data_IF_913349076917
#
_entry.id   IF_913349076917
#
_cell.length_a   1.000
_cell.length_b   1.000
_cell.length_c   1.000
_cell.angle_alpha   90.00
_cell.angle_beta   90.00
_cell.angle_gamma   90.00
#
_symmetry.space_group_name_H-M   'P 1'
#
loop_
_entity.id
_entity.type
_entity.pdbx_description
1 polymer ?
#
# COMPACT_ATOMS: atom_id res chain seq x y z
N UNK A 1 6.69 3.54 -5.88
CA UNK A 1 7.81 3.82 -6.67
C UNK A 1 7.45 5.14 -7.24
N UNK A 2 8.75 6.08 -7.07
CA UNK A 2 8.36 7.39 -7.44
C UNK A 2 9.47 8.17 -8.02
N UNK A 3 9.27 8.07 -9.48
CA UNK A 3 10.24 8.78 -10.81
C UNK A 3 10.74 10.51 -10.38
N UNK A 4 11.83 10.86 -10.40
CA UNK A 4 12.26 11.83 -10.71
C UNK A 4 12.42 13.23 -9.82
N UNK A 5 12.17 12.33 -8.79
CA UNK A 5 12.44 13.17 -7.26
C UNK A 5 14.18 13.57 -7.04
N UNK A 6 14.63 14.42 -5.92
CA UNK A 6 15.93 14.70 -5.80
C UNK A 6 15.75 13.03 -4.11
N UNK A 7 16.96 12.55 -3.66
CA UNK A 7 16.87 11.56 -2.78
C UNK A 7 18.01 11.62 -2.24
N UNK A 8 17.57 12.55 -1.07
CA UNK A 8 18.20 12.70 0.77
C UNK A 8 17.66 11.50 1.00
N UNK A 9 19.34 10.90 1.07
CA UNK A 9 19.19 9.59 2.35
C UNK A 9 18.46 9.87 3.84
N UNK A 10 17.68 9.30 4.43
CA UNK A 10 17.45 10.07 5.92
C UNK A 10 17.69 8.96 6.85
N UNK A 11 18.45 9.51 8.12
CA UNK A 11 18.36 8.45 9.21
C UNK A 11 17.30 7.81 9.90
N UNK A 12 16.05 8.00 9.49
CA UNK A 12 14.80 7.30 9.62
C UNK A 12 14.59 6.40 8.38
N UNK A 13 15.20 6.23 7.28
CA UNK A 13 15.51 5.22 6.34
C UNK A 13 16.05 3.92 6.83
N UNK A 14 16.93 4.07 7.81
CA UNK A 14 18.04 3.22 7.97
C UNK A 14 17.10 2.05 8.75
N UNK A 15 17.26 1.07 8.11
CA UNK A 15 16.73 -0.16 8.39
C UNK A 15 15.37 -0.63 7.27
N UNK A 16 14.82 0.45 6.60
CA UNK A 16 13.53 0.50 6.36
C UNK A 16 13.98 -0.74 5.12
N UNK A 17 13.18 -1.04 4.16
CA UNK A 17 13.65 -1.47 2.50
C UNK A 17 13.24 -0.47 1.49
N UNK A 18 14.45 0.39 1.83
CA UNK A 18 14.57 1.24 0.42
C UNK A 18 15.55 1.24 -0.49
N UNK A 19 15.32 1.58 -1.22
CA UNK A 19 16.34 1.20 -2.77
C UNK A 19 16.04 1.83 -3.92
N UNK A 20 16.71 2.01 -4.71
CA UNK A 20 16.71 3.00 -6.77
C UNK A 20 16.87 1.67 -7.23
N UNK A 21 16.08 1.52 -7.79
CA UNK A 21 15.48 1.21 -9.28
C UNK A 21 15.99 2.28 -10.44
N UNK A 22 16.52 1.93 -11.97
CA UNK A 22 16.58 2.70 -12.54
C UNK A 22 15.84 2.58 -13.50
N UNK A 23 14.84 3.58 -14.18
CA UNK A 23 14.29 3.47 -15.22
C UNK A 23 14.95 2.99 -16.45
N UNK A 24 13.83 3.13 -17.54
CA UNK A 24 14.57 2.78 -19.19
C UNK A 24 15.23 4.06 -19.20
N UNK A 25 15.50 5.10 -18.76
CA UNK A 25 15.78 6.28 -18.73
C UNK A 25 17.08 6.64 -18.36
N UNK A 26 17.60 5.56 -17.52
CA UNK A 26 18.30 6.03 -17.11
C UNK A 26 18.48 6.75 -15.67
N UNK A 27 17.44 7.33 -15.34
CA UNK A 27 16.95 8.02 -14.11
C UNK A 27 16.74 7.47 -12.82
N UNK A 28 17.02 7.59 -11.72
CA UNK A 28 16.66 6.49 -10.69
C UNK A 28 15.78 6.90 -10.08
N UNK A 29 14.88 5.79 -9.48
CA UNK A 29 13.73 5.50 -8.88
C UNK A 29 13.53 4.94 -7.28
N UNK A 30 13.31 6.26 -6.67
CA UNK A 30 13.04 5.70 -5.19
C UNK A 30 12.11 4.32 -5.01
N UNK A 31 12.25 3.68 -4.64
CA UNK A 31 11.23 2.29 -4.09
C UNK A 31 11.36 1.93 -2.86
N UNK A 32 10.24 1.62 -2.44
CA UNK A 32 9.86 0.94 -1.24
C UNK A 32 9.37 0.17 -1.81
N UNK A 33 9.79 -1.38 -0.61
CA UNK A 33 8.92 -3.01 -0.88
C UNK A 33 8.43 -3.18 0.76
N UNK A 34 7.45 -3.58 0.63
CA UNK A 34 6.70 -4.72 1.86
C UNK A 34 6.37 -5.75 1.22
N UNK A 35 6.13 -6.89 2.16
CA UNK A 35 5.33 -7.83 2.02
C UNK A 35 3.60 -8.12 1.79
N UNK A 36 2.65 -7.09 1.38
CA UNK A 36 1.42 -6.96 1.60
C UNK A 36 0.49 -8.00 0.89
N UNK A 37 0.68 -8.84 0.12
CA UNK A 37 0.57 -9.71 -0.67
C UNK A 37 0.34 -11.12 0.50
N UNK A 38 1.24 -11.08 1.06
CA UNK A 38 1.95 -11.92 2.47
C UNK A 38 1.18 -12.13 3.48
N UNK A 39 1.22 -10.74 3.92
CA UNK A 39 0.66 -10.47 5.11
C UNK A 39 -1.04 -10.91 4.83
N UNK A 40 -1.22 -10.08 3.59
CA UNK A 40 -3.15 -10.33 3.20
C UNK A 40 -3.27 -11.88 3.95
N UNK A 41 -2.27 -12.37 2.77
CA UNK A 41 -3.09 -14.05 2.53
C UNK A 41 -2.93 -14.48 4.05
N UNK A 42 -1.90 -14.55 4.57
CA UNK A 42 -1.98 -15.26 5.80
C UNK A 42 -2.95 -14.76 7.07
N UNK A 43 -3.33 -13.48 7.44
CA UNK A 43 -4.25 -13.17 8.38
C UNK A 43 -5.57 -13.58 7.64
N UNK A 44 -5.80 -12.90 6.29
CA UNK A 44 -6.98 -13.69 5.75
C UNK A 44 -7.53 -14.98 6.24
N UNK A 45 -6.50 -15.91 5.70
CA UNK A 45 -6.68 -17.42 6.19
C UNK A 45 -6.80 -17.93 7.51
N UNK A 46 -6.11 -16.74 8.86
CA UNK A 46 -5.84 -16.88 10.35
C UNK A 46 -7.49 -16.06 10.69
N UNK A 47 -7.84 -15.06 9.99
CA UNK A 47 -8.99 -14.57 10.85
C UNK A 47 -10.25 -14.48 9.80
N UNK A 48 -10.18 -14.97 8.92
CA UNK A 48 -11.24 -14.82 7.98
C UNK A 48 -12.67 -15.66 8.67
N UNK A 49 -12.15 -16.59 8.63
CA UNK A 49 -12.98 -18.37 9.14
C UNK A 49 -14.16 -18.68 8.35
N UNK A 50 -13.40 -18.55 6.89
CA UNK A 50 -13.89 -19.09 5.41
C UNK A 50 -14.96 -18.29 5.09
N UNK A 51 -14.79 -17.17 5.73
CA UNK A 51 -15.38 -15.33 4.87
C UNK A 51 -14.83 -15.38 4.17
N UNK A 52 -15.68 -15.11 3.30
CA UNK A 52 -14.91 -14.60 1.80
C UNK A 52 -14.75 -12.64 2.30
N UNK A 53 -13.46 -11.93 1.76
CA UNK A 53 -13.16 -10.57 2.21
C UNK A 53 -14.31 -9.65 1.91
N UNK A 54 -14.52 -8.99 2.41
CA UNK A 54 -15.34 -7.91 2.19
C UNK A 54 -15.11 -7.16 0.84
N UNK A 55 -16.72 -7.01 0.01
CA UNK A 55 -16.41 -6.56 -1.57
C UNK A 55 -16.64 -4.83 -1.55
N UNK A 56 -16.78 -4.19 -0.16
CA UNK A 56 -16.51 -2.81 0.22
C UNK A 56 -16.70 -2.47 1.59
N UNK A 57 -16.17 -1.37 1.65
CA UNK A 57 -15.87 -0.95 3.42
C UNK A 57 -16.73 -0.64 3.72
N UNK A 58 -16.75 -1.34 5.32
CA UNK A 58 -17.87 -1.33 6.27
C UNK A 58 -17.78 -0.17 7.49
N UNK A 59 -18.30 0.96 7.35
CA UNK A 59 -18.10 1.64 8.23
C UNK A 59 -18.60 1.13 9.92
N UNK A 60 -19.53 0.25 10.10
CA UNK A 60 -19.18 -0.35 11.16
C UNK A 60 -18.52 -0.77 11.84
N UNK A 61 -18.06 -1.65 10.83
CA UNK A 61 -16.68 -2.49 11.23
C UNK A 61 -15.44 -1.75 11.67
N UNK A 62 -15.30 -0.73 10.87
CA UNK A 62 -14.36 0.11 11.28
C UNK A 62 -14.09 0.88 12.62
N UNK A 63 -15.74 1.10 12.86
CA UNK A 63 -16.02 2.06 13.96
C UNK A 63 -15.77 1.01 15.42
N UNK A 64 -15.86 -0.36 15.55
CA UNK A 64 -15.35 -1.28 16.22
C UNK A 64 -14.08 -1.44 16.57
N UNK A 65 -13.11 -1.24 15.53
CA UNK A 65 -12.25 -1.06 15.23
C UNK A 65 -11.37 -0.13 15.96
N UNK A 66 -12.02 1.20 15.68
CA UNK A 66 -11.44 2.10 16.36
C UNK A 66 -11.50 2.25 18.00
N UNK A 67 -13.10 1.88 18.61
CA UNK A 67 -13.50 1.96 19.58
C UNK A 67 -12.60 1.02 20.39
N UNK A 68 -11.94 -0.18 19.83
CA UNK A 68 -11.88 -1.41 21.02
C UNK A 68 -10.17 -1.05 20.95
N UNK A 69 -9.16 -0.24 19.88
CA UNK A 69 -8.51 -0.22 19.43
C UNK A 69 -7.55 -1.02 18.94
N UNK A 70 -8.14 -2.30 18.80
CA UNK A 70 -7.64 -4.00 18.15
C UNK A 70 -6.41 -3.69 16.80
N UNK A 71 -6.02 -4.14 16.22
CA UNK A 71 -5.26 -4.01 15.30
C UNK A 71 -4.17 -5.50 14.82
N UNK A 72 -4.07 -5.37 13.69
CA UNK A 72 -3.48 -6.39 13.28
C UNK A 72 -1.74 -5.80 12.64
N UNK A 73 -1.27 -6.07 13.33
CA UNK A 73 0.13 -5.38 13.41
C UNK A 73 1.28 -6.26 12.64
N UNK A 74 1.91 -5.89 11.28
CA UNK A 74 3.21 -6.37 10.31
C UNK A 74 4.60 -6.58 11.69
N UNK A 75 5.46 -6.62 11.06
CA UNK A 75 5.40 -7.62 9.97
C UNK A 75 5.86 -8.98 10.44
N UNK A 76 5.17 -9.74 9.46
CA UNK A 76 5.67 -11.02 9.29
C UNK A 76 7.22 -11.49 9.06
N UNK A 77 7.82 -10.87 8.53
CA UNK A 77 9.22 -10.70 7.61
C UNK A 77 10.11 -9.47 8.73
N UNK A 78 10.63 -9.92 9.94
CA UNK A 78 11.27 -9.22 11.00
C UNK A 78 12.55 -8.53 9.76
N UNK A 79 12.42 -7.31 9.80
CA UNK A 79 13.89 -6.87 9.81
C UNK A 79 13.30 -6.00 8.06
N UNK A 80 12.25 -6.31 7.44
CA UNK A 80 11.51 -5.86 6.51
C UNK A 80 10.89 -4.60 6.24
N UNK A 81 10.16 -4.49 5.22
CA UNK A 81 8.80 -3.14 5.29
C UNK A 81 9.63 -1.93 5.64
N UNK A 82 8.47 -1.35 6.09
CA UNK A 82 8.38 0.05 6.50
C UNK A 82 7.91 -0.37 8.48
N UNK A 83 8.29 -1.08 8.87
CA UNK A 83 7.87 -1.31 10.23
C UNK A 83 9.10 -2.73 10.85
N UNK A 84 10.13 -2.16 10.24
CA UNK A 84 10.94 -3.53 10.13
C UNK A 84 11.20 -4.14 11.69
N UNK A 85 11.34 -3.13 13.07
CA UNK A 85 11.22 -3.71 14.05
C UNK A 85 9.96 -4.15 14.75
N UNK A 86 8.76 -4.21 14.48
CA UNK A 86 7.83 -4.91 14.82
C UNK A 86 7.46 -6.53 14.14
N UNK A 87 6.54 -7.08 14.73
CA UNK A 87 6.41 -8.13 14.84
C UNK A 87 5.19 -8.58 14.53
N UNK A 88 4.44 -9.67 13.21
CA UNK A 88 3.21 -9.86 13.26
C UNK A 88 2.59 -10.28 14.26
N UNK A 89 1.32 -9.32 14.81
CA UNK A 89 1.08 -9.64 15.96
C UNK A 89 -0.90 -9.43 16.20
N UNK A 90 -1.96 -9.20 16.18
CA UNK A 90 -2.55 -8.96 17.64
C UNK A 90 -2.63 -8.42 18.80
N UNK A 91 -3.36 -7.23 18.22
CA UNK A 91 -3.26 -6.54 19.44
C UNK A 91 -5.05 -6.12 19.58
N UNK A 92 -5.50 -6.84 21.03
CA UNK A 92 -6.93 -6.92 21.24
C UNK A 92 -7.53 -8.53 20.55
N UNK A 93 -6.51 -9.39 20.37
CA UNK A 93 -6.62 -10.43 19.33
C UNK A 93 -8.38 -11.27 19.83
N UNK A 94 -9.00 -10.90 21.10
CA UNK A 94 -10.30 -11.90 21.81
C UNK A 94 -11.12 -10.91 20.26
N UNK A 95 -11.24 -9.45 20.21
CA UNK A 95 -12.02 -8.73 19.36
C UNK A 95 -12.16 -9.13 17.88
N UNK A 96 -10.69 -9.54 17.33
CA UNK A 96 -10.49 -9.96 15.99
C UNK A 96 -11.11 -11.19 15.57
N UNK A 97 -10.48 -12.25 16.79
CA UNK A 97 -10.76 -13.79 16.34
C UNK A 97 -12.36 -13.97 16.43
N UNK A 98 -13.13 -13.12 17.05
CA UNK A 98 -14.28 -13.64 17.00
C UNK A 98 -15.24 -12.87 16.37
N UNK A 99 -15.23 -11.75 15.44
CA UNK A 99 -15.33 -11.04 14.31
C UNK A 99 -14.57 -10.77 13.34
N UNK A 100 -15.03 -11.86 12.00
CA UNK A 100 -14.33 -11.92 10.90
C UNK A 100 -14.24 -10.43 10.05
N UNK A 101 -15.45 -9.90 10.35
CA UNK A 101 -15.62 -8.43 9.39
C UNK A 101 -14.88 -7.51 10.15
N UNK A 102 -14.67 -7.75 10.95
CA UNK A 102 -13.93 -6.73 12.26
C UNK A 102 -12.00 -6.93 12.23
N UNK A 103 -11.58 -8.18 11.73
CA UNK A 103 -10.98 -8.73 11.67
C UNK A 103 -10.39 -8.00 9.90
N UNK A 104 -11.25 -8.20 8.99
CA UNK A 104 -11.10 -7.68 8.03
C UNK A 104 -10.74 -6.36 7.73
N UNK A 105 -11.52 -5.46 8.56
CA UNK A 105 -11.38 -4.02 8.30
C UNK A 105 -10.31 -3.32 9.37
N UNK A 106 -9.58 -4.26 10.46
CA UNK A 106 -8.41 -4.07 11.06
C UNK A 106 -6.94 -4.58 9.95
N UNK A 107 -7.39 -5.73 9.06
CA UNK A 107 -6.13 -5.72 8.54
C UNK A 107 -5.66 -5.07 7.40
N UNK A 108 -7.20 -4.52 6.83
CA UNK A 108 -6.99 -3.06 5.24
C UNK A 108 -6.43 -2.43 5.97
N UNK A 109 -7.04 -1.61 6.73
CA UNK A 109 -6.51 -0.81 7.84
C UNK A 109 -4.80 -0.55 7.66
N UNK A 110 -4.24 -1.83 8.56
CA UNK A 110 -2.95 -2.12 8.52
C UNK A 110 -1.91 -1.60 7.23
N UNK A 111 -2.88 -2.74 6.02
CA UNK A 111 -1.88 -2.83 4.59
C UNK A 111 -2.26 -1.18 4.24
N UNK A 112 -3.17 -0.62 4.34
CA UNK A 112 -3.39 0.85 3.91
C UNK A 112 -2.20 1.60 4.93
N UNK A 113 -1.88 1.62 5.97
CA UNK A 113 -0.94 2.22 6.83
C UNK A 113 0.30 2.36 6.43
N UNK A 114 0.66 1.08 6.15
CA UNK A 114 1.68 0.35 5.58
C UNK A 114 2.53 0.92 4.07
N UNK A 115 1.30 1.12 3.14
CA UNK A 115 1.41 1.31 1.80
C UNK A 115 1.55 2.80 2.28
N UNK A 116 0.79 4.02 2.87
CA UNK A 116 1.33 5.16 3.20
C UNK A 116 2.41 5.21 3.71
N UNK A 117 2.73 4.57 4.42
CA UNK A 117 4.34 4.80 5.22
C UNK A 117 5.46 4.98 4.07
N UNK A 118 5.14 3.63 3.51
CA UNK A 118 5.49 3.35 2.08
C UNK A 118 6.02 4.74 1.10
N UNK A 119 4.96 4.90 0.59
CA UNK A 119 4.74 5.77 -0.32
C UNK A 119 5.21 7.47 0.14
N UNK A 120 5.22 8.02 1.33
CA UNK A 120 6.16 8.98 1.72
C UNK A 120 7.40 8.99 1.73
N UNK A 121 8.22 7.91 2.26
CA UNK A 121 9.60 7.25 2.17
C UNK A 121 9.87 7.40 0.36
N UNK A 122 8.92 7.37 -0.33
CA UNK A 122 10.05 7.23 -1.78
C UNK A 122 10.15 8.67 -2.06
N UNK A 123 9.90 9.59 -1.56
CA UNK A 123 9.88 10.91 -1.32
C UNK A 123 9.18 11.75 -2.39
N UNK A 124 7.94 10.94 -2.65
CA UNK A 124 6.80 11.66 -4.38
C UNK A 124 6.43 13.38 -3.86
N UNK A 125 6.04 13.82 -4.70
CA UNK A 125 6.00 15.39 -5.07
C UNK A 125 4.54 15.20 -3.62
N UNK A 126 4.39 16.43 -3.00
CA UNK A 126 3.56 16.78 -2.17
C UNK A 126 1.62 16.47 -2.62
N UNK A 127 1.09 16.15 -3.88
CA UNK A 127 0.15 15.81 -4.43
C UNK A 127 0.37 14.84 -5.43
N UNK A 128 1.19 13.81 -5.06
CA UNK A 128 1.61 12.66 -6.21
C UNK A 128 0.47 12.32 -7.08
N UNK A 129 0.50 11.84 -8.07
CA UNK A 129 -0.67 10.69 -8.91
C UNK A 129 -0.10 9.05 -8.47
N UNK A 130 -0.74 8.77 -7.88
CA UNK A 130 -0.78 7.25 -7.59
C UNK A 130 -1.63 6.41 -8.55
N UNK A 131 -0.85 5.18 -9.23
CA UNK A 131 -1.74 4.37 -9.57
C UNK A 131 -1.41 2.95 -8.76
N UNK A 132 -2.62 2.27 -8.95
CA UNK A 132 -2.69 0.95 -7.96
C UNK A 132 -3.02 -0.16 -9.04
N UNK A 133 -1.60 -0.99 -8.89
CA UNK A 133 -2.10 -2.15 -9.92
C UNK A 133 -1.68 -3.67 -9.39
N UNK A 134 -1.95 -4.75 -10.02
CA UNK A 134 -1.70 -6.00 -9.41
C UNK A 134 -2.78 -6.19 -8.65
N UNK A 135 -3.11 -7.34 -8.02
CA UNK A 135 -3.95 -7.84 -7.45
C UNK A 135 -4.54 -6.94 -6.22
N UNK A 136 -4.03 -6.06 -5.79
CA UNK A 136 -4.37 -5.06 -4.55
C UNK A 136 -5.54 -4.42 -4.65
N UNK A 137 -5.87 -3.95 -6.43
CA UNK A 137 -6.55 -2.83 -7.02
C UNK A 137 -7.79 -3.71 -6.85
N UNK A 138 -8.11 -4.66 -6.30
CA UNK A 138 -9.53 -5.46 -6.34
C UNK A 138 -10.00 -5.37 -4.52
N UNK A 139 -9.14 -5.20 -4.18
CA UNK A 139 -9.11 -4.95 -2.65
C UNK A 139 -10.27 -3.56 -2.64
N UNK A 140 -11.02 -3.35 -2.65
CA UNK A 140 -11.95 -2.34 -2.45
C UNK A 140 -11.52 -1.40 -1.38
N UNK A 141 -12.16 -2.61 0.42
CA UNK A 141 -11.78 -1.65 1.58
C UNK A 141 -9.99 -1.00 1.43
N UNK A 142 -8.90 -1.78 1.19
CA UNK A 142 -7.84 -1.06 1.22
C UNK A 142 -7.61 -0.10 0.23
N UNK A 143 -8.22 0.12 -1.13
CA UNK A 143 -7.96 1.13 -1.42
C UNK A 143 -9.02 2.50 -1.37
N UNK A 144 -9.83 2.26 -0.26
CA UNK A 144 -10.32 3.13 -0.43
C UNK A 144 -9.94 4.02 1.51
N UNK A 145 -9.25 3.22 1.98
CA UNK A 145 -8.60 3.65 2.95
C UNK A 145 -7.23 3.98 3.00
N UNK A 146 -6.30 3.90 1.77
CA UNK A 146 -5.22 4.15 1.00
C UNK A 146 -5.58 6.10 0.55
N UNK A 147 -6.51 5.67 -0.02
CA UNK A 147 -7.32 7.26 -0.68
C UNK A 147 -7.98 8.06 0.66
N UNK A 148 -8.69 7.49 1.46
CA UNK A 148 -8.60 8.69 2.46
C UNK A 148 -7.26 8.85 3.76
N UNK A 149 -6.59 7.90 3.62
CA UNK A 149 -5.50 8.11 4.56
C UNK A 149 -4.41 8.99 3.54
N UNK A 150 -4.55 9.40 1.66
CA UNK A 150 -3.59 10.22 1.16
C UNK A 150 -4.38 11.25 0.89
N UNK A 151 -5.57 12.12 1.21
CA UNK A 151 -6.53 13.11 0.79
C UNK A 151 -5.91 14.17 -0.37
N UNK A 152 -4.71 14.22 -0.40
CA UNK A 152 -3.94 15.36 -1.34
C UNK A 152 -3.94 14.86 -2.75
N UNK A 153 -3.70 13.29 -2.45
CA UNK A 153 -3.13 12.57 -3.68
C UNK A 153 -4.36 12.25 -4.32
N UNK A 154 -4.28 11.90 -5.52
CA UNK A 154 -4.77 11.61 -6.95
C UNK A 154 -4.09 10.00 -6.92
N UNK A 155 -5.50 9.00 -6.54
CA UNK A 155 -5.16 7.82 -6.63
C UNK A 155 -6.31 7.43 -7.91
N UNK A 156 -5.37 6.42 -8.21
CA UNK A 156 -5.93 5.64 -9.77
C UNK A 156 -6.23 4.35 -9.64
N UNK A 157 -7.18 3.38 -10.30
CA UNK A 157 -6.78 1.70 -10.52
C UNK A 157 -6.19 2.04 -11.81
N UNK A 158 -5.48 0.94 -12.56
CA UNK A 158 -4.96 1.27 -14.06
C UNK A 158 -6.04 -0.34 -14.60
N UNK A 159 -6.64 -0.42 -15.53
CA UNK A 159 -6.92 -1.65 -16.09
C UNK A 159 -5.41 -2.62 -16.74
N UNK A 160 -4.36 -1.80 -16.38
CA UNK A 160 -3.22 -2.48 -16.60
C UNK A 160 -2.83 -4.39 -16.40
N UNK A 161 -3.06 -5.56 -16.88
CA UNK A 161 -3.23 -6.26 -16.61
C UNK A 161 -1.60 -7.10 -16.48
N UNK A 162 -0.70 -6.80 -16.98
CA UNK A 162 0.80 -6.97 -17.40
C UNK A 162 1.26 -5.65 -17.80
N UNK A 163 1.63 -5.36 -16.79
CA UNK A 163 2.64 -3.75 -16.77
C UNK A 163 3.75 -4.15 -17.27
N UNK A 164 4.41 -4.78 -16.68
CA UNK A 164 5.97 -5.33 -16.74
C UNK A 164 6.11 -5.62 -18.74
N UNK A 165 5.28 -6.31 -18.93
CA UNK A 165 5.01 -7.04 -20.60
C UNK A 165 4.81 -6.01 -21.16
N UNK A 166 3.62 -5.31 -20.89
CA UNK A 166 3.27 -4.06 -22.07
C UNK A 166 4.57 -3.50 -22.27
N UNK A 167 5.42 -2.81 -21.07
CA UNK A 167 6.32 -1.77 -21.09
C UNK A 167 7.50 -2.36 -22.04
N UNK A 168 8.03 -4.01 -22.15
CA UNK A 168 8.61 -4.41 -22.68
C UNK A 168 8.50 -4.12 -24.61
N UNK A 169 7.12 -4.73 -24.26
CA UNK A 169 6.36 -4.38 -25.80
C UNK A 169 6.69 -2.93 -26.72
N UNK A 170 6.09 -2.03 -25.70
CA UNK A 170 6.77 -0.48 -25.92
C UNK A 170 8.12 -0.13 -26.65
N UNK A 171 9.36 -0.84 -25.62
CA UNK A 171 10.77 -0.47 -25.74
C UNK A 171 11.02 -0.88 -27.37
N UNK A 172 10.46 -2.41 -27.60
CA UNK A 172 10.50 -3.23 -28.67
C UNK A 172 10.17 -2.55 -29.96
N UNK A 173 8.77 -1.85 -30.30
CA UNK A 173 8.11 -1.15 -30.92
C UNK A 173 8.92 0.30 -30.93
N UNK A 174 9.00 1.20 -30.19
CA UNK A 174 10.41 2.23 -30.27
C UNK A 174 11.68 1.84 -31.06
N UNK A 175 12.17 0.62 -30.49
CA UNK A 175 13.63 0.49 -31.00
C UNK A 175 12.98 -0.02 -32.77
N UNK A 176 12.18 -0.48 -33.15
CA UNK A 176 11.81 -0.80 -34.56
C UNK A 176 11.41 0.37 -35.17
N UNK A 177 10.94 1.66 -34.93
CA UNK A 177 10.19 2.79 -35.30
C UNK A 177 11.33 3.92 -35.88
N UNK A 178 12.14 3.75 -34.49
CA UNK A 178 12.84 4.97 -34.29
C UNK A 178 12.30 5.99 -33.55
N UNK A 179 11.54 5.65 -32.55
CA UNK A 179 10.97 6.94 -32.21
C UNK A 179 10.67 6.77 -30.63
N UNK A 180 11.06 7.73 -29.75
CA UNK A 180 11.21 7.52 -28.15
C UNK A 180 9.85 6.92 -27.54
N UNK A 181 9.86 6.11 -26.04
CA UNK A 181 8.90 6.14 -25.95
C UNK A 181 7.84 6.86 -25.28
N UNK A 182 8.34 8.48 -25.12
CA UNK A 182 7.19 8.80 -25.29
C UNK A 182 6.39 9.53 -26.01
N UNK A 183 6.68 9.45 -27.31
CA UNK A 183 5.99 9.43 -28.85
C UNK A 183 5.24 8.14 -29.26
N UNK A 184 5.41 6.80 -28.43
CA UNK A 184 5.02 5.94 -29.09
C UNK A 184 3.08 5.92 -27.79
N UNK A 185 2.92 6.95 -27.23
CA UNK A 185 1.88 7.13 -26.10
C UNK A 185 0.33 7.58 -26.65
N UNK A 186 0.90 7.47 -28.24
CA UNK A 186 -0.78 7.60 -29.35
C UNK A 186 -1.08 5.99 -29.77
N UNK A 187 -0.07 4.69 -29.46
CA UNK A 187 -0.18 3.88 -29.57
C UNK A 187 -1.22 2.99 -28.93
N UNK A 188 -1.52 3.61 -27.53
CA UNK A 188 -2.19 2.53 -26.69
C UNK A 188 -2.61 3.43 -26.03
N UNK A 189 -4.44 2.84 -25.01
CA UNK A 189 -4.99 3.86 -24.66
C UNK A 189 -4.77 2.65 -23.05
N UNK A 190 -4.39 3.20 -21.67
CA UNK A 190 -4.64 2.60 -20.30
C UNK A 190 -5.80 3.40 -19.74
N UNK A 191 -6.77 2.29 -19.28
CA UNK A 191 -7.80 3.07 -18.74
C UNK A 191 -7.56 3.14 -17.27
N UNK A 192 -7.98 4.14 -16.70
CA UNK A 192 -8.03 4.72 -15.32
C UNK A 192 -8.95 5.37 -14.71
N UNK A 193 -9.32 4.31 -13.81
CA UNK A 193 -11.03 4.88 -12.57
C UNK A 193 -10.07 5.84 -11.36
N UNK A 194 -10.63 6.55 -11.49
CA UNK A 194 -10.37 7.31 -10.17
C UNK A 194 -11.26 6.91 -8.92
N UNK A 195 -10.22 6.91 -7.53
CA UNK A 195 -10.28 6.58 -6.63
C UNK A 195 -11.28 7.46 -5.60
N UNK A 196 -12.35 7.41 -5.32
CA UNK A 196 -13.00 8.57 -4.35
C UNK A 196 -12.54 8.17 -2.84
N UNK A 197 -11.94 8.80 -2.24
CA UNK A 197 -11.02 8.83 -0.57
C UNK A 197 -12.74 9.40 -0.20
N UNK A 198 -13.24 8.15 0.51
CA UNK A 198 -14.02 8.35 2.03
C UNK A 198 -13.51 9.13 2.90
N UNK A 199 -14.97 9.59 3.87
CA UNK A 199 -14.66 9.98 4.95
C UNK A 199 -14.45 9.08 6.30
N UNK A 200 -13.76 9.33 7.01
CA UNK A 200 -13.38 8.21 7.44
C UNK A 200 -12.76 8.95 9.21
N UNK A 201 -13.90 9.39 10.34
CA UNK A 201 -13.37 9.63 11.44
C UNK A 201 -12.66 9.04 12.30
N UNK A 202 -11.69 9.32 12.98
CA UNK A 202 -10.55 8.38 13.59
C UNK A 202 -9.38 7.89 12.93
N UNK A 203 -9.50 8.23 11.74
CA UNK A 203 -8.45 7.52 10.39
C UNK A 203 -6.83 7.83 10.91
N UNK A 204 -6.31 9.14 11.58
CA UNK A 204 -5.66 9.83 11.25
C UNK A 204 -5.37 9.04 12.66
N UNK A 205 -5.89 9.12 13.87
CA UNK A 205 -5.43 9.33 15.26
C UNK A 205 -5.37 7.23 15.13
N UNK A 206 -5.71 6.57 14.75
CA UNK A 206 -5.78 5.23 14.72
C UNK A 206 -3.92 4.88 14.20
N UNK A 207 -3.82 5.80 12.80
CA UNK A 207 -2.71 5.55 12.15
C UNK A 207 -1.59 5.80 12.90
N UNK A 208 -1.96 6.71 13.92
CA UNK A 208 -0.82 7.21 14.55
C UNK A 208 -0.30 5.82 15.45
N UNK A 209 -1.40 5.50 16.25
CA UNK A 209 -1.50 4.54 17.39
C UNK A 209 -1.10 3.27 16.70
N UNK A 210 -1.45 2.87 15.60
CA UNK A 210 -1.09 2.13 14.98
C UNK A 210 0.57 2.08 14.88
N UNK A 211 1.43 3.16 14.41
CA UNK A 211 2.50 3.34 14.25
C UNK A 211 3.32 3.28 15.61
N UNK A 212 2.88 3.63 16.64
CA UNK A 212 3.08 3.67 18.00
C UNK A 212 3.61 2.24 18.24
N UNK A 213 2.23 1.07 18.48
CA UNK A 213 2.20 0.06 18.29
C UNK A 213 3.40 -0.89 17.65
N UNK A 214 3.59 -0.45 16.29
CA UNK A 214 4.79 -1.17 15.32
C UNK A 214 6.43 -0.85 16.67
N UNK A 215 6.25 0.21 16.66
CA UNK A 215 7.14 1.08 17.66
C UNK A 215 7.90 0.31 18.68
N UNK A 216 6.61 0.28 19.87
CA UNK A 216 7.02 -0.48 20.97
C UNK A 216 7.09 -2.17 21.43
N UNK A 217 7.44 -2.86 20.53
CA UNK A 217 7.63 -4.25 20.19
C UNK A 217 8.65 -4.39 19.99
N UNK A 218 9.62 -3.97 20.81
CA UNK A 218 10.91 -4.23 20.64
C UNK A 218 12.12 -3.78 21.87
N UNK A 219 11.42 -3.34 23.12
CA UNK A 219 11.62 -2.53 24.35
C UNK A 219 11.92 -3.90 25.19
N UNK A 220 12.91 -4.82 25.07
CA UNK A 220 13.36 -6.31 25.84
C UNK A 220 14.24 -6.61 26.31
#
# INVERSE_FOLDING_TARGET
MSPGGRFPLSADELGKEVFFNLSAFGKPVKTTIFRGGAEFAFWSEKLGRGKEHPGDLDAAQLRKVFESGAAVLPTLFPGSGMFPRSRASLVRAERLVDDAGMAFAALDLGLAIQSRTALKATNAAANPTIFIEGGFRNNVPYVKLLAALMPESRIFLSDMAEATAFGAAITAKCAVEGIAPRDAAAAFAIATTPVRAPSVEGLEAYAEEFAALCGSFGEA
#
